data_IF_696949187312
#
_entry.id   IF_696949187312
#
_cell.length_a   1.000
_cell.length_b   1.000
_cell.length_c   1.000
_cell.angle_alpha   90.00
_cell.angle_beta   90.00
_cell.angle_gamma   90.00
#
_symmetry.space_group_name_H-M   'P 1'
#
loop_
_entity.id
_entity.type
_entity.pdbx_description
1 polymer ?
#
# COMPACT_ATOMS: atom_id res chain seq x y z
N UNK A 1 98.82 -8.85 -0.47
CA UNK A 1 98.57 -7.60 -1.20
C UNK A 1 97.11 -8.18 -0.90
N UNK A 2 96.15 -7.21 0.21
CA UNK A 2 94.52 -7.68 0.27
C UNK A 2 94.41 -6.48 -0.71
N UNK A 3 92.74 -6.82 -1.14
CA UNK A 3 92.10 -5.76 -1.34
C UNK A 3 91.36 -6.02 -2.53
N UNK A 4 91.13 -7.54 -3.23
CA UNK A 4 90.11 -7.74 -3.65
C UNK A 4 88.27 -8.23 -3.34
N UNK A 5 88.49 -8.02 -2.44
CA UNK A 5 87.14 -8.62 -1.17
C UNK A 5 86.25 -7.42 -0.80
N UNK A 6 86.37 -6.52 -0.97
CA UNK A 6 85.78 -5.27 -0.37
C UNK A 6 84.43 -4.25 -1.42
N UNK A 7 84.83 -4.34 -2.76
CA UNK A 7 83.85 -3.80 -3.81
C UNK A 7 82.21 -4.46 -3.90
N UNK A 8 82.00 -5.76 -3.00
CA UNK A 8 80.92 -5.92 -3.37
C UNK A 8 79.54 -5.61 -2.21
N UNK A 9 80.04 -5.07 -0.94
CA UNK A 9 79.40 -4.78 0.57
C UNK A 9 78.70 -3.37 0.41
N UNK A 10 78.77 -2.10 -0.91
CA UNK A 10 78.15 -0.88 -0.67
C UNK A 10 76.94 -1.40 -1.34
N UNK A 11 75.52 -1.32 -0.29
CA UNK A 11 74.37 -0.90 -0.21
C UNK A 11 73.34 -1.98 -1.08
N UNK A 12 73.96 -3.53 -0.41
CA UNK A 12 72.26 -4.04 -0.06
C UNK A 12 71.18 -3.62 0.30
N UNK A 13 70.86 -2.40 -0.43
CA UNK A 13 69.12 -1.85 -0.08
C UNK A 13 68.37 -3.13 -0.33
N UNK A 14 67.87 -3.24 0.90
CA UNK A 14 66.70 -4.04 1.25
C UNK A 14 65.58 -3.11 1.01
N UNK A 15 64.84 -3.62 -0.36
CA UNK A 15 63.68 -2.63 -0.94
C UNK A 15 63.04 -2.64 0.43
N UNK A 16 62.68 -1.16 0.80
CA UNK A 16 62.07 -1.11 2.14
C UNK A 16 60.35 -1.10 1.43
N UNK A 17 59.89 -2.49 1.80
CA UNK A 17 58.63 -3.09 1.39
C UNK A 17 57.75 -1.55 2.44
N UNK A 18 57.60 -0.22 1.31
CA UNK A 18 55.90 0.47 2.11
C UNK A 18 55.04 -0.60 2.36
N UNK A 19 54.64 -0.40 3.77
CA UNK A 19 53.37 -0.99 3.63
C UNK A 19 52.43 -0.59 2.44
N UNK A 20 51.73 -1.66 1.84
CA UNK A 20 50.93 -1.26 0.66
C UNK A 20 49.94 -0.52 1.34
N UNK A 21 49.35 0.73 1.23
CA UNK A 21 48.59 1.98 1.69
C UNK A 21 47.30 1.24 1.79
N UNK A 22 47.02 1.39 3.17
CA UNK A 22 45.30 0.25 3.19
C UNK A 22 44.41 0.34 2.17
N UNK A 23 44.45 -0.36 1.70
CA UNK A 23 43.72 -0.26 0.33
C UNK A 23 42.12 -0.41 1.13
N UNK A 24 41.09 0.92 0.88
CA UNK A 24 40.30 1.18 1.09
C UNK A 24 39.13 0.21 1.57
N UNK A 25 39.08 -0.87 0.93
CA UNK A 25 38.76 -2.13 0.74
C UNK A 25 39.46 -3.47 1.90
N UNK A 26 38.24 -4.61 2.57
CA UNK A 26 36.63 -4.56 2.36
C UNK A 26 35.77 -4.28 3.24
N UNK A 27 34.77 -3.17 2.55
CA UNK A 27 33.51 -3.10 3.31
C UNK A 27 33.16 -4.12 4.38
N UNK A 28 33.19 -4.00 5.58
CA UNK A 28 33.05 -4.85 6.10
C UNK A 28 31.49 -6.11 5.91
N UNK A 29 31.79 -7.18 6.19
CA UNK A 29 30.70 -7.68 6.17
C UNK A 29 29.33 -7.56 6.40
N UNK A 30 29.23 -6.90 7.82
CA UNK A 30 28.19 -5.79 8.35
C UNK A 30 27.31 -4.81 7.40
N UNK A 31 28.13 -4.64 6.57
CA UNK A 31 27.90 -3.53 5.53
C UNK A 31 27.10 -4.57 4.08
N UNK A 32 27.28 -5.42 4.09
CA UNK A 32 26.63 -6.30 2.92
C UNK A 32 25.03 -6.51 3.58
N UNK A 33 24.88 -7.03 5.20
CA UNK A 33 24.36 -7.21 5.74
C UNK A 33 23.62 -6.02 5.62
N UNK A 34 23.63 -5.05 5.69
CA UNK A 34 22.76 -3.62 6.04
C UNK A 34 21.94 -3.69 4.53
N UNK A 35 23.02 -3.28 3.36
CA UNK A 35 22.65 -3.47 1.98
C UNK A 35 21.93 -4.79 1.67
N UNK A 36 21.48 -6.24 2.15
CA UNK A 36 21.00 -6.85 1.62
C UNK A 36 19.72 -6.27 2.39
N UNK A 37 19.48 -6.09 4.02
CA UNK A 37 18.53 -5.63 4.81
C UNK A 37 17.78 -4.79 4.13
N UNK A 38 18.41 -3.62 3.57
CA UNK A 38 17.96 -2.30 2.98
C UNK A 38 16.93 -2.49 1.26
N UNK A 39 17.79 -3.56 0.78
CA UNK A 39 17.80 -4.18 -0.56
C UNK A 39 15.85 -4.99 -0.35
N UNK A 40 15.99 -6.07 0.78
CA UNK A 40 14.38 -6.85 1.03
C UNK A 40 13.47 -5.91 1.53
N UNK A 41 14.01 -4.69 2.74
CA UNK A 41 12.81 -3.95 2.55
C UNK A 41 12.53 -3.22 1.37
N UNK A 42 13.06 -2.43 1.01
CA UNK A 42 12.87 -2.11 -0.53
C UNK A 42 11.62 -2.50 -1.46
N UNK A 43 12.43 -4.36 -1.51
CA UNK A 43 11.67 -5.17 -2.70
C UNK A 43 10.35 -5.40 -1.83
N UNK A 44 9.67 -5.47 -0.38
CA UNK A 44 8.52 -5.80 0.43
C UNK A 44 7.84 -4.66 0.05
N UNK A 45 8.71 -3.27 0.02
CA UNK A 45 7.66 -2.13 0.09
C UNK A 45 7.35 -1.63 -1.19
N UNK A 46 8.41 -2.27 -2.46
CA UNK A 46 7.77 -2.04 -3.64
C UNK A 46 6.86 -3.35 -3.96
N UNK A 47 6.65 -4.34 -3.41
CA UNK A 47 5.73 -5.71 -3.44
C UNK A 47 4.03 -5.28 -3.08
N UNK A 48 4.23 -4.77 -1.49
CA UNK A 48 3.56 -4.21 -1.08
C UNK A 48 2.17 -2.76 -1.73
N UNK A 49 3.32 -1.81 -2.54
CA UNK A 49 2.89 -1.23 -3.25
C UNK A 49 2.34 -1.02 -4.17
N UNK A 50 3.10 -2.20 -5.01
CA UNK A 50 2.92 -2.84 -6.79
C UNK A 50 1.42 -3.57 -6.36
N UNK A 51 1.23 -4.78 -4.88
CA UNK A 51 0.08 -4.93 -4.99
C UNK A 51 -1.23 -3.88 -4.64
N UNK A 52 -0.72 -2.80 -3.85
CA UNK A 52 -1.57 -1.96 -3.76
C UNK A 52 -2.16 -1.51 -4.87
N UNK A 53 -1.82 -1.52 -6.02
CA UNK A 53 -2.25 -0.79 -7.38
C UNK A 53 -3.19 -1.88 -8.06
N UNK A 54 -3.02 -2.85 -8.10
CA UNK A 54 -3.61 -4.35 -8.88
C UNK A 54 -5.21 -4.56 -7.74
N UNK A 55 -4.90 -4.35 -6.27
CA UNK A 55 -6.48 -4.43 -5.64
C UNK A 55 -7.30 -3.80 -6.03
N UNK A 56 -7.13 -2.33 -6.22
CA UNK A 56 -7.73 -1.91 -6.88
C UNK A 56 -8.92 -1.70 -7.95
N UNK A 57 -7.69 -2.55 -8.87
CA UNK A 57 -8.36 -2.86 -10.30
C UNK A 57 -8.76 -4.22 -10.19
N UNK A 58 -8.70 -4.94 -9.28
CA UNK A 58 -9.49 -5.58 -9.08
C UNK A 58 -10.63 -5.94 -8.63
N UNK A 59 -10.80 -5.12 -7.46
CA UNK A 59 -12.23 -4.39 -6.53
C UNK A 59 -12.95 -4.12 -8.01
N UNK A 60 -12.66 -2.89 -8.82
CA UNK A 60 -13.50 -2.08 -9.89
C UNK A 60 -13.68 -3.50 -10.77
N UNK A 61 -12.84 -4.35 -11.14
CA UNK A 61 -13.56 -5.53 -12.16
C UNK A 61 -14.04 -6.52 -11.03
N UNK A 62 -14.59 -6.81 -9.64
CA UNK A 62 -15.41 -7.07 -9.00
C UNK A 62 -16.67 -6.54 -8.69
N UNK A 63 -16.57 -5.58 -8.74
CA UNK A 63 -17.89 -4.60 -8.60
C UNK A 63 -18.39 -4.72 -10.15
N UNK A 64 -17.49 -4.54 -11.15
CA UNK A 64 -18.44 -5.13 -12.72
C UNK A 64 -18.91 -6.39 -13.15
N UNK A 65 -18.31 -7.10 -12.28
CA UNK A 65 -18.90 -8.78 -12.05
C UNK A 65 -20.48 -8.95 -11.27
N UNK A 66 -20.47 -7.79 -10.42
CA UNK A 66 -21.67 -7.73 -9.30
C UNK A 66 -22.70 -7.43 -10.32
N UNK A 67 -22.04 -6.03 -11.26
CA UNK A 67 -23.22 -5.32 -12.11
C UNK A 67 -24.30 -6.12 -12.68
N UNK A 68 -23.74 -7.17 -13.24
CA UNK A 68 -24.80 -8.73 -14.05
C UNK A 68 -25.50 -9.29 -13.07
N UNK A 69 -25.21 -9.26 -11.75
CA UNK A 69 -25.92 -10.12 -10.74
C UNK A 69 -26.19 -9.47 -9.41
N UNK A 70 -27.33 -8.51 -9.37
CA UNK A 70 -28.16 -7.80 -8.27
C UNK A 70 -27.67 -8.73 -7.01
N UNK A 71 -26.77 -8.61 -6.22
CA UNK A 71 -26.19 -9.10 -4.97
C UNK A 71 -26.00 -7.63 -4.17
N UNK A 72 -26.92 -7.64 -3.22
CA UNK A 72 -26.19 -6.51 -2.12
C UNK A 72 -25.33 -7.19 -1.01
N UNK A 73 -25.95 -7.85 -0.55
CA UNK A 73 -24.84 -9.00 0.17
C UNK A 73 -23.21 -9.01 0.20
N UNK A 74 -23.78 -9.66 -1.28
CA UNK A 74 -21.98 -10.05 -2.35
C UNK A 74 -21.19 -8.12 -1.76
N UNK A 75 -21.88 -7.36 -2.35
CA UNK A 75 -21.71 -6.27 -2.77
C UNK A 75 -20.95 -5.18 -1.26
N UNK A 76 -21.89 -5.49 -0.53
CA UNK A 76 -21.67 -5.03 0.88
C UNK A 76 -20.06 -5.53 1.92
N UNK A 77 -20.30 -7.06 1.68
CA UNK A 77 -19.12 -8.02 2.19
C UNK A 77 -17.81 -7.81 0.88
N UNK A 78 -17.78 -7.13 0.30
CA UNK A 78 -16.68 -6.56 -0.79
C UNK A 78 -16.21 -5.19 -0.39
N UNK A 79 -17.25 -4.54 -0.20
CA UNK A 79 -16.83 -3.19 0.24
C UNK A 79 -15.79 -3.08 1.98
N UNK A 80 -16.78 -4.29 2.49
CA UNK A 80 -15.80 -4.26 3.84
C UNK A 80 -14.48 -4.89 4.08
N UNK A 81 -14.55 -5.86 3.05
CA UNK A 81 -13.48 -6.36 2.38
C UNK A 81 -12.16 -5.67 2.18
N UNK A 82 -12.49 -4.46 0.83
CA UNK A 82 -11.83 -3.43 0.88
C UNK A 82 -11.41 -2.73 2.13
N UNK A 83 -11.91 -2.24 2.60
CA UNK A 83 -12.05 -1.11 3.86
C UNK A 83 -11.22 -1.94 4.89
N UNK A 84 -11.59 -3.45 5.51
CA UNK A 84 -10.63 -4.10 6.24
C UNK A 84 -8.80 -4.62 5.79
N UNK A 85 -8.84 -4.34 4.65
CA UNK A 85 -7.47 -4.21 3.92
C UNK A 85 -6.44 -3.02 4.26
N UNK A 86 -7.27 -1.88 3.94
CA UNK A 86 -6.64 -0.79 3.92
C UNK A 86 -6.76 0.30 5.61
N UNK A 87 -7.93 -0.53 6.49
CA UNK A 87 -8.31 -0.08 7.73
C UNK A 87 -7.71 -0.78 8.68
N UNK A 88 -7.73 -1.00 9.94
CA UNK A 88 -7.30 -1.87 11.06
C UNK A 88 -8.97 -2.11 11.17
N UNK A 89 -8.75 -3.43 11.58
CA UNK A 89 -9.90 -4.14 12.01
C UNK A 89 -10.81 -3.76 13.18
N UNK A 90 -9.98 -2.92 13.68
CA UNK A 90 -10.93 -2.80 14.98
C UNK A 90 -12.04 -1.31 14.71
N UNK A 91 -11.20 -0.54 13.58
CA UNK A 91 -12.28 0.69 13.36
C UNK A 91 -13.67 0.27 12.45
N UNK A 92 -13.28 -1.04 11.73
CA UNK A 92 -14.41 -1.27 10.66
C UNK A 92 -15.75 -2.59 11.32
N UNK A 93 -14.95 -3.20 11.94
CA UNK A 93 -15.67 -4.36 12.32
C UNK A 93 -16.62 -4.13 13.33
N UNK A 94 -16.46 -2.60 14.06
CA UNK A 94 -18.10 -2.63 14.83
C UNK A 94 -18.78 -1.96 14.33
N UNK A 95 -18.81 -1.19 12.96
CA UNK A 95 -19.63 -0.75 11.96
C UNK A 95 -20.84 -1.18 11.21
N UNK A 96 -21.91 -1.23 11.49
CA UNK A 96 -23.04 -1.95 10.73
C UNK A 96 -24.34 -1.28 10.64
N UNK A 97 -24.91 -1.62 9.74
CA UNK A 97 -26.38 -0.45 9.35
C UNK A 97 -25.86 1.10 8.71
N UNK A 98 -26.27 1.83 9.29
CA UNK A 98 -26.13 3.54 8.89
C UNK A 98 -24.80 3.70 9.14
N UNK A 99 -24.00 3.21 10.77
CA UNK A 99 -22.67 3.70 11.03
C UNK A 99 -21.65 3.25 10.11
N UNK A 100 -21.91 2.33 8.80
CA UNK A 100 -21.31 1.70 8.35
C UNK A 100 -21.05 2.49 6.91
N UNK A 101 -22.56 3.16 6.25
CA UNK A 101 -22.76 4.00 5.44
C UNK A 101 -22.04 5.08 5.91
N UNK A 102 -21.98 5.76 6.84
CA UNK A 102 -21.42 7.18 7.73
C UNK A 102 -19.97 7.26 7.34
N UNK A 103 -19.78 5.89 8.15
CA UNK A 103 -18.19 5.48 7.80
C UNK A 103 -17.19 5.76 6.36
N UNK A 104 -18.15 5.26 5.64
CA UNK A 104 -17.79 4.92 3.89
C UNK A 104 -18.15 6.70 3.20
N UNK A 105 -18.97 7.36 3.68
CA UNK A 105 -18.82 8.77 3.17
C UNK A 105 -17.77 9.53 3.68
N UNK A 106 -17.81 9.47 5.14
CA UNK A 106 -16.28 10.03 6.39
C UNK A 106 -14.94 10.09 5.41
N UNK A 107 -15.14 8.38 5.16
CA UNK A 107 -13.31 8.27 4.78
C UNK A 107 -13.00 8.21 2.98
N UNK A 108 -14.24 9.06 2.42
CA UNK A 108 -14.24 9.86 0.74
C UNK A 108 -13.84 11.04 0.93
N UNK A 109 -14.90 11.25 1.70
CA UNK A 109 -14.60 12.96 1.92
C UNK A 109 -13.16 13.65 2.72
N UNK A 110 -12.58 12.86 3.49
CA UNK A 110 -11.38 13.11 3.97
C UNK A 110 -9.83 12.75 3.12
N UNK A 111 -10.52 12.60 2.16
CA UNK A 111 -9.16 12.03 0.86
C UNK A 111 -9.98 13.33 -0.08
N UNK A 112 -11.38 13.97 -0.43
CA UNK A 112 -11.29 15.26 -0.95
C UNK A 112 -11.06 16.38 -0.49
N UNK A 113 -11.24 16.60 0.80
CA UNK A 113 -10.51 17.67 1.55
C UNK A 113 -9.23 17.63 1.33
N UNK A 114 -8.38 16.86 1.26
CA UNK A 114 -6.55 16.53 0.94
C UNK A 114 -6.11 17.27 -0.27
N UNK A 115 -7.27 17.33 -0.92
CA UNK A 115 -7.31 17.63 -2.86
C UNK A 115 -7.86 19.08 -3.07
N UNK A 116 -8.99 19.34 -2.46
CA UNK A 116 -9.80 21.12 -3.27
C UNK A 116 -9.68 21.22 -1.19
N UNK A 117 -9.33 22.18 -1.08
CA UNK A 117 -10.08 23.39 0.38
C UNK A 117 -11.26 23.89 0.28
N UNK A 118 -12.52 22.98 -0.12
CA UNK A 118 -13.61 23.53 -0.71
C UNK A 118 -14.52 22.44 -0.08
N UNK A 119 -15.07 22.78 0.74
CA UNK A 119 -16.01 21.20 1.56
C UNK A 119 -17.25 20.82 0.41
N UNK A 120 -16.64 19.61 0.06
CA UNK A 120 -17.34 18.88 -1.00
C UNK A 120 -18.46 18.00 -0.68
N UNK A 121 -19.71 18.40 -0.30
CA UNK A 121 -20.78 17.21 0.36
C UNK A 121 -20.42 15.99 -0.82
N UNK A 122 -20.24 15.49 -0.32
CA UNK A 122 -20.04 14.28 -1.44
C UNK A 122 -20.83 13.02 -0.92
N UNK A 123 -21.55 13.43 -0.15
CA UNK A 123 -22.31 12.08 0.62
C UNK A 123 -23.03 11.32 -0.38
N UNK A 124 -22.52 10.33 -1.06
CA UNK A 124 -23.32 9.45 -1.60
C UNK A 124 -24.04 8.18 -1.53
N UNK A 125 -23.76 7.95 -0.04
CA UNK A 125 -24.27 6.44 0.41
C UNK A 125 -25.15 7.19 1.61
N UNK A 126 -24.89 8.49 2.35
CA UNK A 126 -25.80 8.79 3.09
C UNK A 126 -27.33 8.86 2.45
N UNK A 127 -27.73 8.99 0.98
CA UNK A 127 -29.10 9.56 0.59
C UNK A 127 -29.93 8.46 0.19
N UNK A 128 -28.97 7.15 -0.32
CA UNK A 128 -29.39 5.77 -0.58
C UNK A 128 -29.76 4.91 0.77
N UNK A 129 -28.93 5.05 2.03
CA UNK A 129 -29.62 4.80 3.61
C UNK A 129 -30.80 3.71 3.42
N UNK A 130 -31.76 4.52 3.39
CA UNK A 130 -32.99 3.91 3.42
C UNK A 130 -33.58 2.52 2.40
N UNK A 131 -33.16 2.51 1.06
CA UNK A 131 -33.05 2.04 0.38
C UNK A 131 -31.93 0.65 0.49
N UNK A 132 -30.84 1.02 0.82
CA UNK A 132 -29.79 0.35 1.45
C UNK A 132 -30.49 -0.83 2.45
N UNK A 133 -30.76 -0.12 3.66
CA UNK A 133 -30.91 -0.78 4.74
C UNK A 133 -31.97 -2.36 4.21
N UNK A 134 -33.27 -1.35 3.69
CA UNK A 134 -34.32 -1.63 3.42
C UNK A 134 -34.32 -3.24 2.89
N UNK A 135 -33.43 -3.16 1.87
CA UNK A 135 -32.62 -4.09 1.43
C UNK A 135 -31.81 -5.73 2.03
N UNK A 136 -31.01 -4.93 2.63
CA UNK A 136 -30.40 -6.02 3.21
C UNK A 136 -30.53 -6.27 4.47
N UNK A 137 -31.60 -5.81 5.04
CA UNK A 137 -32.18 -6.09 6.23
C UNK A 137 -33.94 -6.49 6.13
N UNK A 138 -34.16 -5.90 5.18
CA UNK A 138 -36.44 -5.94 5.07
C UNK A 138 -36.65 -6.99 4.10
N UNK A 139 -35.44 -7.93 3.21
CA UNK A 139 -35.85 -8.73 1.85
C UNK A 139 -36.75 -8.37 1.16
N UNK A 140 -36.77 -6.76 0.61
CA UNK A 140 -37.26 -6.54 -0.43
C UNK A 140 -36.61 -6.62 -2.10
N UNK A 141 -37.35 -6.99 -2.21
CA UNK A 141 -37.04 -7.13 -4.40
C UNK A 141 -35.94 -6.25 -4.04
N UNK A 142 -34.89 -6.26 -4.93
CA UNK A 142 -33.79 -5.17 -5.64
C UNK A 142 -34.51 -4.83 -6.95
N UNK A 143 -34.71 -3.35 -6.97
CA UNK A 143 -35.40 -2.96 -7.91
C UNK A 143 -33.98 -2.12 -8.92
N UNK A 144 -33.39 -2.39 -10.43
CA UNK A 144 -32.77 -2.30 -11.21
C UNK A 144 -31.90 -0.44 -11.31
N UNK A 145 -32.94 -0.05 -10.37
CA UNK A 145 -32.80 1.43 -10.55
C UNK A 145 -31.62 1.81 -9.49
N UNK A 146 -32.52 1.21 -8.11
CA UNK A 146 -31.69 1.23 -7.14
C UNK A 146 -30.18 0.21 -6.56
N UNK A 147 -30.12 -0.47 -7.63
CA UNK A 147 -29.09 -1.12 -8.18
C UNK A 147 -27.80 -0.65 -8.47
N UNK A 148 -28.29 -0.03 -9.34
CA UNK A 148 -27.08 0.88 -10.67
C UNK A 148 -26.50 1.93 -9.90
N UNK A 149 -27.52 2.69 -8.56
CA UNK A 149 -27.44 3.72 -8.15
C UNK A 149 -26.36 3.07 -6.48
N UNK A 150 -26.18 1.48 -6.13
CA UNK A 150 -25.51 1.21 -5.23
C UNK A 150 -24.03 0.97 -6.33
N UNK A 151 -24.04 0.23 -7.07
CA UNK A 151 -22.90 0.03 -7.83
C UNK A 151 -21.95 1.54 -8.21
N UNK A 152 -22.75 2.50 -8.97
CA UNK A 152 -22.32 3.62 -8.71
C UNK A 152 -21.59 4.18 -7.51
N UNK A 153 -22.26 4.42 -6.21
CA UNK A 153 -21.51 5.12 -5.25
C UNK A 153 -20.76 4.35 -4.59
N UNK A 154 -20.72 3.12 -5.07
CA UNK A 154 -19.79 1.98 -4.78
C UNK A 154 -18.74 1.96 -5.42
N UNK A 155 -18.54 2.40 -6.97
CA UNK A 155 -17.33 2.72 -8.08
C UNK A 155 -16.75 3.68 -7.40
N UNK A 156 -17.51 4.69 -7.31
CA UNK A 156 -16.94 6.29 -6.78
C UNK A 156 -16.50 5.91 -5.54
N UNK A 157 -16.76 5.29 -4.51
CA UNK A 157 -16.21 5.00 -3.45
C UNK A 157 -14.58 4.50 -3.67
N UNK A 158 -14.57 3.48 -4.66
CA UNK A 158 -13.21 2.52 -4.23
C UNK A 158 -12.76 3.20 -5.21
N UNK A 159 -12.83 4.18 -6.17
CA UNK A 159 -11.84 5.41 -6.60
C UNK A 159 -11.11 6.03 -6.11
N UNK A 160 -12.23 6.88 -4.98
CA UNK A 160 -12.05 7.92 -4.28
C UNK A 160 -11.86 7.94 -3.01
N UNK A 161 -11.66 6.69 -2.16
CA UNK A 161 -11.01 5.93 -0.78
C UNK A 161 -9.94 6.23 -0.31
N UNK A 162 -9.51 7.18 0.50
CA UNK A 162 -8.36 6.85 0.83
C UNK A 162 -7.87 6.00 1.50
N UNK A 163 -6.18 5.69 1.25
CA UNK A 163 -5.86 4.77 1.65
C UNK A 163 -5.03 5.23 3.14
N UNK A 164 -5.38 4.82 4.39
CA UNK A 164 -4.20 4.63 5.09
C UNK A 164 -2.81 4.12 4.58
N UNK A 165 -2.15 4.75 4.44
CA UNK A 165 -1.02 4.20 4.03
C UNK A 165 -0.01 3.81 5.47
N UNK A 166 -0.59 2.62 5.89
CA UNK A 166 0.80 2.04 6.93
C UNK A 166 2.25 2.24 5.95
N UNK A 167 2.66 3.96 6.30
CA UNK A 167 4.03 3.63 6.12
C UNK A 167 4.75 2.85 6.88
#
# INVERSE_FOLDING_TARGET
>A
MNLEGYVDSALNLAPLELPAEPGWWPLPASAWMLLGGLVLVVLLWLGYRHYQGRFKRKALGLISQLEGKPDLPALDSLLRRIALTYYPRNQVAGLSGEAWLAWLDEQADKQQDTRLNGKADSSQFMPLKESWLSVLYGNKPLEQEQWQAFIAASRHWVLHFKTEGKC
#
